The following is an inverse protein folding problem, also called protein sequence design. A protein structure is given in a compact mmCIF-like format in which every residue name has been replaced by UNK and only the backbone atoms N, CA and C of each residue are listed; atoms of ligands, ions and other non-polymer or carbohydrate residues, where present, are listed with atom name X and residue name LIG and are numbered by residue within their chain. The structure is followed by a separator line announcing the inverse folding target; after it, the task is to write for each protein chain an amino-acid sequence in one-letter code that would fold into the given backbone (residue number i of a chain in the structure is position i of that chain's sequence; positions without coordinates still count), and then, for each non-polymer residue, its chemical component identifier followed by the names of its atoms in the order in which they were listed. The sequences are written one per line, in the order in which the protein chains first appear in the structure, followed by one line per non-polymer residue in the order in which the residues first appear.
data_IF_521147057195
#
_entry.id   IF_521147057195
#
_cell.length_a   1.000
_cell.length_b   1.000
_cell.length_c   1.000
_cell.angle_alpha   90.00
_cell.angle_beta   90.00
_cell.angle_gamma   90.00
#
_symmetry.space_group_name_H-M   'P 1'
#
loop_
_entity.id
_entity.type
_entity.pdbx_description
1 polymer ?
#
# COMPACT_ATOMS: atom_id res chain seq x y z
N UNK A 1 4.51 7.34 -31.83
CA UNK A 1 3.47 6.34 -30.30
C UNK A 1 3.97 6.90 -29.28
N UNK A 2 2.80 7.71 -28.98
CA UNK A 2 3.60 8.13 -27.84
C UNK A 2 3.52 7.09 -26.45
N UNK A 3 4.33 6.27 -26.32
CA UNK A 3 4.57 5.76 -24.72
C UNK A 3 3.96 6.50 -23.73
N UNK A 4 2.56 6.15 -23.44
CA UNK A 4 1.96 6.80 -22.23
C UNK A 4 2.33 5.93 -21.17
N UNK A 5 3.46 6.39 -20.17
CA UNK A 5 4.11 6.14 -19.17
C UNK A 5 3.14 6.44 -18.10
N UNK A 6 2.35 5.30 -17.52
CA UNK A 6 1.59 5.31 -16.59
C UNK A 6 2.27 5.82 -15.22
N UNK A 7 1.56 7.12 -14.59
CA UNK A 7 2.04 7.67 -13.80
C UNK A 7 2.19 6.96 -12.54
N UNK A 8 3.29 6.11 -12.24
CA UNK A 8 3.63 5.48 -11.03
C UNK A 8 3.72 6.33 -9.72
N UNK A 9 2.58 5.78 -9.17
CA UNK A 9 1.93 6.60 -7.82
C UNK A 9 2.44 5.80 -6.55
N UNK A 10 3.08 6.22 -5.34
CA UNK A 10 3.23 6.12 -4.25
C UNK A 10 2.40 6.11 -3.65
N UNK A 11 1.64 5.19 -2.60
CA UNK A 11 0.68 5.15 -1.12
C UNK A 11 1.48 5.13 0.35
N UNK A 12 1.80 5.81 0.89
CA UNK A 12 2.05 5.55 2.54
C UNK A 12 1.13 4.82 3.42
N UNK A 13 0.66 3.55 3.49
CA UNK A 13 -0.07 3.33 5.11
C UNK A 13 0.95 2.75 6.28
N UNK A 14 0.47 4.16 6.96
CA UNK A 14 1.13 3.80 8.73
C UNK A 14 0.58 3.34 9.25
N UNK A 15 1.24 2.16 9.79
CA UNK A 15 0.74 0.83 10.78
C UNK A 15 1.00 1.32 12.50
N UNK A 16 1.05 2.74 12.32
CA UNK A 16 1.76 3.11 14.22
C UNK A 16 0.19 3.34 15.18
N UNK A 17 0.70 2.38 15.69
CA UNK A 17 -0.38 2.21 17.19
C UNK A 17 -1.41 0.90 16.79
N UNK A 18 -1.46 0.48 15.54
CA UNK A 18 -2.33 -0.77 15.06
C UNK A 18 -1.51 -1.62 15.85
N UNK A 19 -2.23 -2.65 16.41
CA UNK A 19 -1.82 -4.06 16.94
C UNK A 19 -1.66 -5.22 16.27
N UNK A 20 -0.41 -5.81 16.70
CA UNK A 20 -0.32 -6.58 15.39
C UNK A 20 -0.97 -7.43 14.52
N UNK A 21 -1.73 -8.11 15.62
CA UNK A 21 -3.29 -9.09 15.28
C UNK A 21 -3.95 -8.67 14.44
N UNK A 22 -4.08 -7.05 14.52
CA UNK A 22 -5.10 -6.61 13.06
C UNK A 22 -3.88 -5.68 12.13
N UNK A 23 -2.68 -5.95 12.27
CA UNK A 23 -1.83 -5.31 10.94
C UNK A 23 -2.46 -5.99 9.15
N UNK A 24 -2.51 -7.10 9.75
CA UNK A 24 -2.50 -7.77 8.41
C UNK A 24 -4.30 -7.25 7.55
N UNK A 25 -5.53 -7.39 8.65
CA UNK A 25 -6.48 -7.02 7.99
C UNK A 25 -6.52 -5.79 7.95
N UNK A 26 -5.50 -4.65 8.35
CA UNK A 26 -5.49 -3.28 8.27
C UNK A 26 -5.05 -3.22 6.67
N UNK A 27 -4.28 -3.78 6.37
CA UNK A 27 -3.26 -3.71 5.33
C UNK A 27 -4.43 -4.09 4.19
N UNK A 28 -4.80 -4.88 4.32
CA UNK A 28 -5.74 -6.17 3.11
C UNK A 28 -6.97 -5.18 2.88
N UNK A 29 -7.52 -4.33 3.99
CA UNK A 29 -8.59 -3.47 3.56
C UNK A 29 -8.25 -2.58 2.64
N UNK A 30 -7.42 -1.61 2.98
CA UNK A 30 -6.76 -0.60 2.29
C UNK A 30 -6.56 -0.91 0.89
N UNK A 31 -5.97 -2.24 0.79
CA UNK A 31 -5.62 -2.71 -0.37
C UNK A 31 -6.68 -2.71 -1.01
N UNK A 32 -7.76 -3.42 -0.75
CA UNK A 32 -9.00 -3.61 -1.03
C UNK A 32 -10.11 -2.60 -1.91
N UNK A 33 -10.04 -1.70 -0.69
CA UNK A 33 -10.22 -0.54 -0.66
C UNK A 33 -9.96 0.63 -2.12
N UNK A 34 -8.53 0.30 -2.71
CA UNK A 34 -7.72 1.21 -3.69
C UNK A 34 -8.03 0.11 -4.95
N UNK A 35 -8.08 -1.41 -4.79
CA UNK A 35 -8.63 -2.18 -6.23
C UNK A 35 -9.91 -1.52 -6.62
N UNK A 36 -10.97 -1.69 -5.73
CA UNK A 36 -11.97 -1.49 -5.85
C UNK A 36 -12.45 0.37 -6.38
N UNK A 37 -11.82 0.90 -6.01
CA UNK A 37 -11.16 2.23 -6.74
C UNK A 37 -10.36 2.14 -8.26
N UNK A 38 -10.58 1.47 -8.61
CA UNK A 38 -9.79 0.81 -9.87
C UNK A 38 -8.68 1.16 -10.27
N UNK A 39 -7.36 1.20 -9.26
CA UNK A 39 -6.23 1.66 -9.28
C UNK A 39 -5.35 0.09 -9.13
N UNK A 40 -4.45 -0.03 -10.30
CA UNK A 40 -3.34 -1.01 -10.23
C UNK A 40 -2.40 -1.40 -9.55
N UNK A 41 -2.53 -2.10 -8.64
CA UNK A 41 -1.40 -1.96 -7.33
C UNK A 41 -0.39 -3.25 -8.01
N UNK A 42 1.00 -2.38 -8.18
CA UNK A 42 1.97 -2.57 -9.21
C UNK A 42 2.96 -3.78 -7.77
N UNK A 43 3.05 -2.70 -6.91
CA UNK A 43 4.03 -3.26 -6.00
C UNK A 43 3.91 -3.03 -4.25
N UNK A 44 3.80 -3.97 -3.35
CA UNK A 44 3.60 -3.75 -2.07
C UNK A 44 4.54 -4.21 -1.35
N UNK A 45 5.16 -3.30 -0.06
CA UNK A 45 6.51 -3.13 0.46
C UNK A 45 6.38 -3.08 1.59
N UNK A 46 6.69 -3.70 2.92
CA UNK A 46 6.83 -3.16 4.00
C UNK A 46 7.51 -2.94 4.93
N UNK A 47 8.19 -1.72 5.19
CA UNK A 47 9.26 -1.42 5.95
C UNK A 47 8.80 -1.08 7.40
N UNK A 48 10.02 -1.14 7.99
CA UNK A 48 10.32 -1.13 9.32
C UNK A 48 11.10 -1.93 9.82
N UNK A 49 11.92 -1.37 11.28
CA UNK A 49 12.79 -2.19 11.84
C UNK A 49 11.92 -2.99 13.27
N UNK A 50 10.86 -2.26 13.75
CA UNK A 50 10.18 -2.95 14.76
C UNK A 50 8.64 -3.13 14.54
N UNK A 51 7.84 -3.74 15.63
CA UNK A 51 6.61 -4.24 14.57
C UNK A 51 5.48 -2.89 15.20
N UNK A 52 6.04 -1.97 16.17
CA UNK A 52 5.42 -0.72 16.23
C UNK A 52 5.62 0.11 15.58
N UNK A 53 6.53 -0.12 14.29
CA UNK A 53 6.76 1.12 13.82
C UNK A 53 7.18 0.61 11.90
N UNK A 54 6.10 0.47 11.52
CA UNK A 54 6.26 -0.45 10.35
C UNK A 54 4.75 0.84 9.21
N UNK A 55 5.23 0.39 8.34
CA UNK A 55 4.70 1.16 7.19
C UNK A 55 4.75 0.28 5.82
N UNK A 56 3.51 0.35 5.52
CA UNK A 56 3.29 -0.17 3.75
C UNK A 56 3.52 0.82 2.75
N UNK A 57 4.42 0.81 1.69
CA UNK A 57 4.78 1.24 0.44
C UNK A 57 4.10 0.04 -0.37
N UNK A 58 2.98 1.10 -1.13
CA UNK A 58 1.66 0.03 -2.02
C UNK A 58 2.58 1.28 -3.21
N UNK A 59 2.84 0.62 -4.35
CA UNK A 59 3.02 1.44 -5.78
C UNK A 59 1.80 0.99 -6.48
N UNK A 60 1.11 2.26 -7.23
CA UNK A 60 -0.02 1.80 -7.87
C UNK A 60 0.15 2.35 -9.25
N UNK A 61 -0.72 2.08 -10.42
CA UNK A 61 -1.55 3.15 -11.55
C UNK A 61 -2.70 3.33 -11.52
N UNK A 62 -2.85 4.21 -12.23
CA UNK A 62 -4.80 4.46 -12.58
C UNK A 62 -4.41 3.94 -13.97
#
# INVERSE_FOLDING_TARGET
MLEHKQMQKIKIIDLYGIKFDKMEESINNKLAEMQQEGLNLKEIKVIGDKLNQCAVFVIYED
#
